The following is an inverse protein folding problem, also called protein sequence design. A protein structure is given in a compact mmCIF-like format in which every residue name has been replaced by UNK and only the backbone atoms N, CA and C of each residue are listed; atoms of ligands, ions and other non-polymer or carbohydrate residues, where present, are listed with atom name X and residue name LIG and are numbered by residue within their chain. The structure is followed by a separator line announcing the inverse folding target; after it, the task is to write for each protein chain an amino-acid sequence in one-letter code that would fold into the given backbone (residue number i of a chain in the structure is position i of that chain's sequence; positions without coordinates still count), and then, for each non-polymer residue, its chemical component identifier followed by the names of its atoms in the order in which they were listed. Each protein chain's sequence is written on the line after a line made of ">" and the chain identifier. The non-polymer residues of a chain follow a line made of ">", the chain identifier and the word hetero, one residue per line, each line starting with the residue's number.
data_IF_350772307858
#
_entry.id   IF_350772307858
#
_cell.length_a   1.000
_cell.length_b   1.000
_cell.length_c   1.000
_cell.angle_alpha   90.00
_cell.angle_beta   90.00
_cell.angle_gamma   90.00
#
_symmetry.space_group_name_H-M   'P 1'
#
loop_
_entity.id
_entity.type
_entity.pdbx_description
1 polymer ?
#
# COMPACT_ATOMS: atom_id res chain seq x y z
N UNK A 1 -17.85 14.99 -9.40
CA UNK A 1 -17.95 13.96 -9.95
C UNK A 1 -16.08 13.61 -8.81
N UNK A 2 -15.63 14.14 -8.84
CA UNK A 2 -14.21 13.74 -8.36
C UNK A 2 -14.77 12.88 -7.11
N UNK A 3 -14.88 14.10 -5.81
CA UNK A 3 -15.22 13.85 -4.68
C UNK A 3 -15.79 12.11 -4.28
N UNK A 4 -16.84 12.01 -4.94
CA UNK A 4 -17.50 10.66 -5.03
C UNK A 4 -16.69 9.53 -5.22
N UNK A 5 -15.63 9.52 -6.00
CA UNK A 5 -14.49 8.84 -6.38
C UNK A 5 -14.10 8.73 -4.71
N UNK A 6 -13.19 9.65 -4.35
CA UNK A 6 -12.22 9.41 -3.56
C UNK A 6 -12.71 9.61 -2.15
N UNK A 7 -14.40 9.20 -1.65
CA UNK A 7 -15.07 9.62 -0.93
C UNK A 7 -16.06 7.99 -0.43
N UNK A 8 -16.65 7.72 -1.68
CA UNK A 8 -17.32 6.25 -1.92
C UNK A 8 -16.77 5.28 -2.73
N UNK A 9 -15.90 5.61 -3.70
CA UNK A 9 -15.01 4.61 -4.51
C UNK A 9 -13.61 4.12 -4.61
N UNK A 10 -13.58 4.56 -3.37
CA UNK A 10 -11.45 4.34 -3.58
C UNK A 10 -10.81 3.47 -3.66
N UNK A 11 -11.44 2.62 -3.40
CA UNK A 11 -11.82 0.59 -3.49
C UNK A 11 -11.26 0.50 -4.94
N UNK A 12 -12.19 1.28 -5.95
CA UNK A 12 -12.17 0.96 -6.96
C UNK A 12 -10.85 1.13 -7.96
N UNK A 13 -10.75 2.54 -7.42
CA UNK A 13 -9.16 3.13 -7.84
C UNK A 13 -8.16 2.40 -7.47
N UNK A 14 -7.74 1.90 -5.85
CA UNK A 14 -7.21 0.97 -6.20
C UNK A 14 -6.96 -0.16 -6.08
N UNK A 15 -7.56 -1.01 -6.51
CA UNK A 15 -8.18 -1.97 -7.61
C UNK A 15 -6.99 -1.61 -8.77
N UNK A 16 -7.73 -0.53 -9.45
CA UNK A 16 -7.15 0.28 -10.90
C UNK A 16 -5.51 -0.06 -10.53
N UNK A 17 -5.28 0.91 -9.75
CA UNK A 17 -3.75 1.08 -9.47
C UNK A 17 -3.26 -0.31 -9.38
N UNK A 18 -3.35 -1.22 -8.07
CA UNK A 18 -2.51 -2.28 -8.06
C UNK A 18 -2.55 -3.37 -9.13
N UNK A 19 -4.24 -3.44 -10.13
CA UNK A 19 -4.34 -4.18 -10.97
C UNK A 19 -3.84 -3.97 -11.96
N UNK A 20 -3.62 -2.61 -12.49
CA UNK A 20 -2.71 -1.95 -13.46
C UNK A 20 -1.09 -2.27 -13.15
N UNK A 21 -0.58 -2.12 -12.14
CA UNK A 21 0.21 -2.80 -11.77
C UNK A 21 1.24 -3.93 -11.73
N UNK A 22 0.49 -4.57 -11.38
CA UNK A 22 0.33 -6.01 -11.54
C UNK A 22 0.51 -6.50 -13.54
N UNK A 23 -0.46 -5.62 -13.78
CA UNK A 23 -0.38 -6.22 -15.40
C UNK A 23 0.61 -5.80 -16.06
N UNK A 24 1.42 -4.65 -15.71
CA UNK A 24 3.14 -4.22 -16.31
C UNK A 24 4.08 -5.06 -15.76
N UNK A 25 4.21 -5.07 -15.04
CA UNK A 25 4.82 -6.66 -14.07
C UNK A 25 5.12 -7.45 -14.76
N UNK A 26 4.01 -8.24 -15.02
CA UNK A 26 3.59 -9.01 -15.96
C UNK A 26 4.40 -9.33 -17.36
N UNK A 27 4.20 -8.06 -17.69
CA UNK A 27 4.33 -7.72 -18.81
C UNK A 27 5.66 -7.32 -19.47
N UNK A 28 6.50 -6.50 -18.59
CA UNK A 28 7.04 -5.62 -18.28
C UNK A 28 8.88 -5.97 -16.99
N UNK A 29 8.06 -7.35 -16.71
CA UNK A 29 9.16 -7.21 -15.31
C UNK A 29 10.32 -8.40 -16.06
N UNK A 30 11.18 -8.33 -15.54
CA UNK A 30 12.25 -8.87 -16.07
C UNK A 30 12.20 -10.03 -14.72
N UNK A 31 12.67 -11.70 -14.68
CA UNK A 31 12.54 -12.42 -13.91
C UNK A 31 13.96 -12.39 -13.03
N UNK A 32 13.92 -11.66 -11.86
CA UNK A 32 15.28 -11.60 -10.76
C UNK A 32 15.03 -13.21 -9.79
N UNK A 33 15.80 -13.98 -10.06
CA UNK A 33 15.79 -15.26 -9.09
C UNK A 33 16.34 -14.60 -7.94
N UNK A 34 15.47 -14.39 -6.90
CA UNK A 34 16.32 -14.34 -5.35
C UNK A 34 16.55 -15.88 -4.85
N UNK A 35 17.68 -16.32 -5.24
CA UNK A 35 17.99 -17.70 -4.61
C UNK A 35 18.73 -16.79 -2.99
N UNK A 36 17.96 -17.74 -1.79
CA UNK A 36 18.38 -17.45 -0.62
C UNK A 36 19.24 -18.16 -0.33
N UNK A 37 20.20 -17.70 0.25
CA UNK A 37 21.42 -18.13 0.36
C UNK A 37 21.38 -18.97 1.98
N UNK A 38 21.01 -19.83 2.79
CA UNK A 38 20.94 -19.98 3.58
C UNK A 38 22.25 -20.33 4.82
N UNK A 39 23.48 -18.88 4.95
CA UNK A 39 24.06 -19.30 5.89
C UNK A 39 23.63 -19.76 7.20
N UNK A 40 24.12 -20.55 7.98
CA UNK A 40 23.72 -21.41 9.26
C UNK A 40 24.13 -20.78 10.03
N UNK A 41 23.90 -19.51 10.53
CA UNK A 41 24.31 -18.26 11.14
C UNK A 41 23.55 -16.78 11.62
N UNK A 42 23.13 -17.08 13.08
CA UNK A 42 21.93 -15.37 13.20
C UNK A 42 22.90 -14.09 12.87
N UNK A 43 23.37 -14.08 11.72
CA UNK A 43 23.90 -12.78 11.81
C UNK A 43 22.51 -11.66 11.30
N UNK A 44 22.33 -10.88 12.41
CA UNK A 44 21.43 -9.94 12.08
C UNK A 44 22.29 -8.86 10.87
N UNK A 45 22.33 -9.22 10.27
CA UNK A 45 22.77 -8.07 8.72
C UNK A 45 21.45 -8.10 7.67
N UNK A 46 21.81 -6.34 7.16
CA UNK A 46 21.11 -5.21 6.63
C UNK A 46 19.97 -6.20 5.97
N UNK A 47 20.43 -7.36 5.11
CA UNK A 47 19.44 -8.67 4.46
C UNK A 47 18.13 -8.77 5.17
N UNK A 48 17.97 -8.44 6.68
CA UNK A 48 16.30 -8.45 7.42
C UNK A 48 16.28 -6.88 7.38
N UNK A 49 16.69 -6.16 7.37
CA UNK A 49 16.31 -4.63 6.84
C UNK A 49 15.17 -4.46 5.46
N UNK A 50 15.77 -5.30 4.49
CA UNK A 50 14.84 -5.66 3.33
C UNK A 50 13.24 -6.29 3.56
N UNK A 51 13.44 -7.44 4.15
CA UNK A 51 12.81 -8.22 4.76
C UNK A 51 11.83 -7.82 5.04
N UNK A 52 11.98 -6.82 6.17
CA UNK A 52 10.92 -6.22 7.24
C UNK A 52 10.28 -5.47 6.87
N UNK A 53 11.21 -4.54 5.99
CA UNK A 53 10.37 -2.98 5.06
C UNK A 53 9.49 -4.05 3.89
N UNK A 54 10.19 -5.14 3.16
CA UNK A 54 9.27 -5.07 1.84
C UNK A 54 7.82 -6.15 2.61
N UNK A 55 7.67 -6.61 3.81
CA UNK A 55 6.52 -6.77 4.38
C UNK A 55 5.69 -6.08 5.18
N UNK A 56 6.24 -5.15 5.67
CA UNK A 56 5.49 -4.06 6.04
C UNK A 56 5.31 -3.33 5.14
N UNK A 57 5.22 -2.80 3.45
CA UNK A 57 4.84 -2.54 2.73
C UNK A 57 3.87 -3.73 2.05
N UNK A 58 4.29 -4.92 2.36
CA UNK A 58 3.07 -5.60 1.37
C UNK A 58 2.12 -5.71 2.47
N UNK A 59 1.86 -5.97 3.65
CA UNK A 59 0.70 -5.94 4.83
C UNK A 59 0.04 -4.85 4.41
N UNK A 60 0.64 -3.26 4.45
CA UNK A 60 0.01 -2.46 4.47
C UNK A 60 -1.12 -2.51 3.26
N UNK A 61 -0.40 -2.66 2.19
CA UNK A 61 -1.58 -2.50 0.50
C UNK A 61 -2.26 -3.70 1.28
N UNK A 62 -2.20 -4.53 1.54
CA UNK A 62 -3.24 -5.62 1.52
C UNK A 62 -4.09 -5.29 2.46
N UNK A 63 -3.84 -4.69 3.39
CA UNK A 63 -4.52 -3.55 3.88
C UNK A 63 -5.52 -2.67 3.68
N UNK A 64 -4.52 -2.17 2.88
CA UNK A 64 -5.75 -1.18 2.28
C UNK A 64 -6.77 -1.75 1.28
N UNK A 65 -6.41 -2.20 0.30
CA UNK A 65 -7.00 -2.89 -0.24
C UNK A 65 -8.70 -3.64 0.30
N UNK A 66 -8.25 -4.48 1.30
CA UNK A 66 -9.36 -5.13 1.99
C UNK A 66 -10.44 -4.17 2.80
N UNK A 67 -9.29 -3.03 3.19
CA UNK A 67 -9.95 -2.06 4.28
C UNK A 67 -10.78 -1.15 3.57
N UNK A 68 -10.74 -0.90 2.38
CA UNK A 68 -11.47 0.20 1.79
C UNK A 68 -12.67 -0.51 1.31
N UNK A 69 -12.11 -2.08 0.17
CA UNK A 69 -13.59 -2.78 0.61
C UNK A 69 -14.71 -2.68 1.42
N UNK A 70 -14.04 -3.37 2.68
CA UNK A 70 -14.97 -3.28 3.84
C UNK A 70 -15.89 -2.11 3.83
N UNK A 71 -15.09 -0.95 3.78
CA UNK A 71 -15.43 0.42 3.82
C UNK A 71 -16.50 0.68 2.94
N UNK A 72 -16.57 0.39 1.70
CA UNK A 72 -17.69 0.25 0.35
C UNK A 72 -18.52 -0.37 0.72
N UNK A 73 -18.27 -1.80 1.17
CA UNK A 73 -19.60 -2.93 1.25
C UNK A 73 -20.57 -2.90 2.37
N UNK A 74 -20.10 -1.71 3.61
CA UNK A 74 -20.58 -1.04 4.84
C UNK A 74 -21.37 0.09 3.90
N UNK A 75 -21.27 0.78 2.92
CA UNK A 75 -21.51 1.94 2.39
C UNK A 75 -21.25 2.90 3.13
N UNK A 76 -19.76 3.43 3.59
CA UNK A 76 -19.19 4.32 4.37
C UNK A 76 -18.76 5.64 3.56
N UNK A 77 -18.79 6.78 4.08
CA UNK A 77 -18.06 7.62 3.08
C UNK A 77 -16.88 8.38 4.08
N UNK A 78 -15.71 8.11 3.00
CA UNK A 78 -14.34 8.66 3.50
C UNK A 78 -14.56 9.75 3.45
N UNK A 79 -13.60 11.02 4.35
CA UNK A 79 -13.35 11.78 4.45
C UNK A 79 -12.53 12.51 2.55
N UNK A 80 -12.76 13.36 2.01
CA UNK A 80 -12.48 13.43 0.83
C UNK A 80 -11.11 13.83 1.09
N UNK A 81 -10.45 14.80 1.82
CA UNK A 81 -9.06 15.01 1.68
C UNK A 81 -8.19 14.11 2.06
N UNK A 82 -8.56 13.07 3.42
CA UNK A 82 -7.93 12.15 3.65
C UNK A 82 -7.66 11.33 2.89
N UNK A 83 -8.76 10.93 2.08
CA UNK A 83 -9.01 9.73 0.90
C UNK A 83 -7.63 10.50 -0.09
N UNK A 84 -7.43 11.39 -0.71
CA UNK A 84 -6.62 12.20 -1.36
C UNK A 84 -5.26 12.07 -1.06
N UNK A 85 -4.89 12.18 0.34
CA UNK A 85 -4.06 12.55 0.74
C UNK A 85 -3.44 10.81 1.18
N UNK A 86 -3.91 10.30 1.32
CA UNK A 86 -3.79 8.87 1.62
C UNK A 86 -3.38 8.28 -0.09
N UNK A 87 -3.92 8.27 -1.29
CA UNK A 87 -4.10 8.00 -1.99
C UNK A 87 -2.46 8.18 -2.84
N UNK A 88 -2.55 9.83 -2.76
CA UNK A 88 -1.04 9.92 -3.09
C UNK A 88 0.14 9.41 -2.51
N UNK A 89 0.24 9.50 -1.07
CA UNK A 89 1.30 8.61 0.07
C UNK A 89 1.56 6.79 -0.45
N UNK A 90 -0.10 6.07 -1.21
CA UNK A 90 0.56 4.94 -2.07
C UNK A 90 0.82 5.15 -3.07
N UNK A 91 0.98 6.39 -3.64
CA UNK A 91 1.27 6.58 -4.91
C UNK A 91 3.06 6.45 -4.50
N UNK A 92 3.87 7.63 -3.32
CA UNK A 92 5.00 7.92 -3.22
C UNK A 92 5.52 6.54 -2.72
N UNK A 93 4.30 5.25 -2.09
CA UNK A 93 5.17 4.30 -1.27
C UNK A 93 5.87 3.38 -2.70
N UNK A 94 5.13 3.37 -3.85
CA UNK A 94 5.09 2.68 -5.30
C UNK A 94 6.29 3.85 -6.16
N UNK A 95 6.26 4.77 -5.96
CA UNK A 95 7.68 5.16 -6.62
C UNK A 95 9.19 5.26 -5.71
N UNK A 96 8.88 5.06 -4.58
CA UNK A 96 10.63 4.89 -3.96
C UNK A 96 10.29 3.49 -3.57
N UNK A 97 9.77 3.03 -4.16
CA UNK A 97 9.87 1.00 -3.47
C UNK A 97 11.53 0.61 -3.09
N UNK A 98 12.43 1.19 -4.00
CA UNK A 98 13.62 1.12 -3.87
C UNK A 98 14.48 1.39 -2.87
N UNK A 99 14.02 2.76 -2.06
CA UNK A 99 14.83 2.93 -1.31
C UNK A 99 13.64 2.67 0.58
N UNK A 100 14.14 1.60 0.96
CA UNK A 100 13.47 1.05 1.78
C UNK A 100 13.26 2.07 3.18
N UNK A 101 14.14 2.79 3.67
CA UNK A 101 14.13 3.87 4.60
C UNK A 101 12.83 4.60 4.32
N UNK A 102 12.33 5.61 3.24
CA UNK A 102 11.76 6.53 2.37
C UNK A 102 10.32 5.91 2.31
N UNK A 103 10.27 4.62 2.00
CA UNK A 103 9.08 3.33 1.48
C UNK A 103 9.12 3.23 3.24
N UNK A 104 9.46 2.79 4.16
CA UNK A 104 8.64 2.56 5.46
C UNK A 104 8.02 3.46 6.07
N UNK A 105 8.74 4.61 6.71
CA UNK A 105 7.95 6.15 6.31
C UNK A 105 6.91 5.91 5.76
N UNK A 106 6.31 6.49 4.87
CA UNK A 106 5.72 6.65 4.17
C UNK A 106 4.23 5.20 3.90
N UNK A 107 4.89 4.29 4.20
CA UNK A 107 3.89 3.14 4.83
C UNK A 107 3.35 3.17 6.10
N UNK A 108 4.10 3.66 6.83
CA UNK A 108 3.95 3.73 8.12
C UNK A 108 2.26 5.05 8.29
N UNK A 109 3.12 6.00 7.64
CA UNK A 109 1.92 7.70 7.25
C UNK A 109 1.33 6.86 6.47
N UNK A 110 1.24 5.99 5.62
CA UNK A 110 -0.40 5.44 4.74
C UNK A 110 -1.18 5.01 5.92
N UNK A 111 -0.69 3.45 7.07
CA UNK A 111 -1.20 3.45 7.74
C UNK A 111 -2.19 4.11 9.23
N UNK A 112 -1.41 5.18 9.18
CA UNK A 112 -2.01 6.36 9.94
C UNK A 112 -3.21 6.94 9.47
N UNK A 113 -3.10 7.50 8.06
CA UNK A 113 -3.92 8.02 7.21
C UNK A 113 -5.25 7.02 7.15
N UNK A 114 -5.02 5.73 6.94
CA UNK A 114 -5.98 4.99 6.49
C UNK A 114 -6.86 4.73 8.33
N UNK A 115 -6.19 4.36 8.93
CA UNK A 115 -7.33 4.41 10.30
C UNK A 115 -7.46 5.42 10.65
N UNK A 116 -7.37 6.48 10.26
CA UNK A 116 -7.69 7.91 11.16
C UNK A 116 -9.33 8.44 9.85
N UNK A 117 -8.63 7.76 8.61
CA UNK A 117 -9.88 7.78 7.66
C UNK A 117 -11.24 6.93 7.72
N UNK A 118 -10.48 6.03 7.71
CA UNK A 118 -11.79 4.73 8.68
C UNK A 118 -12.70 5.47 10.27
N UNK A 119 -11.94 5.92 10.86
CA UNK A 119 -12.43 5.95 12.13
C UNK A 119 -13.50 7.38 12.13
N UNK A 120 -12.95 8.62 11.38
CA UNK A 120 -13.94 9.68 10.55
C UNK A 120 -14.62 8.88 9.66
N UNK A 121 -14.48 8.16 8.72
CA UNK A 121 -15.38 7.95 8.02
C UNK A 121 -17.68 7.66 8.46
N UNK A 122 -18.56 7.72 7.75
CA UNK A 122 -19.66 8.28 8.10
C UNK A 122 -20.71 7.37 7.25
N UNK A 123 -21.97 6.91 7.19
CA UNK A 123 -22.81 6.75 6.35
C UNK A 123 -23.10 7.86 5.62
#
# INVERSE_FOLDING_TARGET
>A
MLKKIFTKYLFFLLILLFGFGFILAYLFGYEQSYGINKTVGWAYDISNQVFFTSLIFTLSQILFIIGYLILFLIRRKTNYYLSIAHFEIIILTLVFSENFIVNAIFSVLSMILFFTNAFKSHK
#
